data_IF_071705825955
#
_entry.id   IF_071705825955
#
_cell.length_a   1.000
_cell.length_b   1.000
_cell.length_c   1.000
_cell.angle_alpha   90.00
_cell.angle_beta   90.00
_cell.angle_gamma   90.00
#
_symmetry.space_group_name_H-M   'P 1'
#
loop_
_entity.id
_entity.type
_entity.pdbx_description
1 polymer ?
#
# COMPACT_ATOMS: atom_id res chain seq x y z
N UNK A 1 2.92 -4.48 -12.11
CA UNK A 1 3.80 -3.68 -11.60
C UNK A 1 3.48 -2.10 -11.90
N UNK A 2 3.82 -1.32 -10.77
CA UNK A 2 3.89 -0.22 -10.65
C UNK A 2 4.96 0.48 -10.91
N UNK A 3 4.67 1.49 -12.05
CA UNK A 3 5.87 2.23 -12.31
C UNK A 3 5.35 3.85 -12.23
N UNK A 4 6.39 4.50 -10.94
CA UNK A 4 5.91 6.37 -10.79
C UNK A 4 6.90 6.34 -10.62
N UNK A 5 7.34 7.79 -10.47
CA UNK A 5 8.03 8.71 -10.11
C UNK A 5 8.94 8.87 -8.66
N UNK A 6 10.32 8.41 -8.82
CA UNK A 6 11.22 7.84 -7.58
C UNK A 6 10.75 9.36 -6.51
N UNK A 7 11.03 10.45 -6.42
CA UNK A 7 10.62 11.41 -5.88
C UNK A 7 9.75 11.95 -5.11
N UNK A 8 8.68 11.10 -5.67
CA UNK A 8 7.15 11.19 -5.33
C UNK A 8 7.18 9.96 -4.47
N UNK A 9 6.01 10.26 -2.98
CA UNK A 9 5.30 9.34 -2.23
C UNK A 9 4.62 8.56 -3.21
N UNK A 10 4.68 7.16 -3.73
CA UNK A 10 2.89 6.55 -4.35
C UNK A 10 2.52 6.88 -3.02
N UNK A 11 1.37 6.02 -3.59
CA UNK A 11 -0.06 5.99 -3.08
C UNK A 11 -0.68 4.78 -3.52
N UNK A 12 -0.60 4.05 -2.92
CA UNK A 12 -1.84 2.69 -3.67
C UNK A 12 -3.29 2.70 -2.38
N UNK A 13 -4.21 3.37 -3.49
CA UNK A 13 -5.99 3.07 -2.76
C UNK A 13 -6.24 1.82 -3.19
N UNK A 14 -6.68 1.27 -2.00
CA UNK A 14 -7.72 0.15 -1.78
C UNK A 14 -9.19 0.51 -1.71
N UNK A 15 -10.01 0.43 -2.72
CA UNK A 15 -11.42 1.00 -1.89
C UNK A 15 -12.20 -0.17 -2.20
N UNK A 16 -13.31 -0.29 -1.45
CA UNK A 16 -14.35 -0.58 -1.24
C UNK A 16 -14.80 -1.58 -0.13
N UNK A 17 -16.08 -2.26 0.11
CA UNK A 17 -16.52 -2.57 1.07
C UNK A 17 -16.09 -3.85 2.01
N UNK A 18 -15.64 -3.16 3.35
CA UNK A 18 -14.85 -4.19 3.57
C UNK A 18 -13.91 -4.15 4.19
N UNK A 19 -13.02 -2.98 3.33
CA UNK A 19 -11.05 -2.66 3.13
C UNK A 19 -10.77 -2.74 4.02
N UNK A 20 -11.83 -2.27 5.54
CA UNK A 20 -11.40 -1.98 6.78
C UNK A 20 -10.72 -2.88 7.76
N UNK A 21 -11.28 -4.41 6.89
CA UNK A 21 -10.32 -5.56 8.01
C UNK A 21 -8.97 -5.93 7.55
N UNK A 22 -8.05 -4.92 6.91
CA UNK A 22 -6.46 -5.01 6.91
C UNK A 22 -6.26 -4.86 8.16
N UNK A 23 -5.88 -5.45 8.50
CA UNK A 23 -4.72 -5.23 9.75
C UNK A 23 -3.49 -5.27 9.74
N UNK A 24 -2.81 -5.62 8.62
CA UNK A 24 -1.83 -5.83 8.04
C UNK A 24 -0.86 -5.63 7.00
N UNK A 25 0.03 -4.43 6.80
CA UNK A 25 0.17 -4.36 5.27
C UNK A 25 1.86 -4.52 5.12
N UNK A 26 2.40 -5.30 4.24
CA UNK A 26 3.35 -5.48 4.06
C UNK A 26 4.18 -4.86 2.89
N UNK A 27 5.25 -4.04 2.76
CA UNK A 27 5.43 -4.14 0.96
C UNK A 27 6.93 -3.99 1.24
N UNK A 28 6.89 -5.19 -0.19
CA UNK A 28 8.67 -5.89 -0.10
C UNK A 28 9.50 -6.33 0.86
N UNK A 29 8.28 -6.69 2.02
CA UNK A 29 9.16 -7.14 3.32
C UNK A 29 8.94 -6.40 4.76
N UNK A 30 8.75 -4.82 4.33
CA UNK A 30 8.21 -4.46 5.10
C UNK A 30 6.84 -3.87 5.68
N UNK A 31 6.89 -3.81 6.97
CA UNK A 31 5.55 -3.20 7.58
C UNK A 31 5.12 -2.02 7.39
N UNK A 32 3.90 -1.56 6.56
CA UNK A 32 3.70 -0.35 6.47
C UNK A 32 2.14 0.17 7.29
N UNK A 33 2.65 1.04 7.88
CA UNK A 33 0.89 1.50 8.67
C UNK A 33 0.04 1.55 7.50
N UNK A 34 -1.20 1.30 7.10
CA UNK A 34 -2.25 1.57 6.20
C UNK A 34 -3.16 3.09 6.94
N UNK A 35 -3.35 3.94 6.31
CA UNK A 35 -4.27 5.09 7.02
C UNK A 35 -5.93 3.84 6.36
N UNK A 36 -6.52 3.88 7.04
CA UNK A 36 -7.96 2.92 7.35
C UNK A 36 -9.46 3.85 7.02
N UNK A 37 -9.97 3.86 6.65
CA UNK A 37 -11.22 4.15 6.59
C UNK A 37 -12.42 3.60 6.55
N UNK A 38 -13.81 3.55 6.37
CA UNK A 38 -14.96 3.06 6.04
C UNK A 38 -14.91 1.94 4.68
N UNK A 39 -14.56 3.04 4.12
CA UNK A 39 -14.72 2.67 2.33
C UNK A 39 -13.49 2.17 1.59
N UNK A 40 -11.91 2.64 2.81
CA UNK A 40 -11.05 3.09 1.79
C UNK A 40 -9.88 2.88 3.02
N UNK A 41 -9.02 2.05 2.28
CA UNK A 41 -6.84 2.00 2.92
C UNK A 41 -6.38 2.24 1.75
N UNK A 42 -5.43 3.17 2.54
CA UNK A 42 -4.69 4.33 1.43
C UNK A 42 -3.29 3.54 2.37
N UNK A 43 -2.06 3.33 1.37
CA UNK A 43 -0.94 2.62 1.64
C UNK A 43 0.00 3.99 1.48
N UNK A 44 0.96 4.37 1.78
CA UNK A 44 1.77 5.60 1.40
C UNK A 44 3.53 4.66 1.40
N UNK A 45 3.71 5.29 0.51
CA UNK A 45 5.11 4.14 0.38
C UNK A 45 6.08 5.36 -0.75
N UNK A 46 7.53 4.99 -0.01
CA UNK A 46 8.61 5.77 -0.90
C UNK A 46 8.74 4.96 -2.20
N UNK A 47 8.94 5.50 -3.56
CA UNK A 47 9.26 4.53 -4.61
C UNK A 47 10.64 4.05 -4.57
N UNK A 48 10.96 2.75 -4.16
CA UNK A 48 12.42 1.83 -4.27
C UNK A 48 12.36 1.91 -5.67
N UNK A 49 13.58 2.30 -6.29
CA UNK A 49 14.32 2.15 -7.89
C UNK A 49 13.88 0.60 -8.32
N UNK A 50 12.50 1.42 -9.24
CA UNK A 50 12.27 0.55 -10.79
C UNK A 50 12.28 -0.87 -10.30
N UNK A 51 11.89 -1.75 -9.23
CA UNK A 51 11.85 -2.78 -8.93
C UNK A 51 10.30 -3.41 -8.50
N UNK A 52 10.05 -4.22 -9.13
CA UNK A 52 8.21 -4.76 -8.95
C UNK A 52 8.48 -4.56 -7.66
N UNK A 53 6.51 -4.40 -6.85
CA UNK A 53 6.58 -4.44 -5.61
C UNK A 53 5.87 -5.59 -5.61
N UNK A 54 6.12 -6.20 -4.34
CA UNK A 54 4.92 -7.07 -3.79
C UNK A 54 4.35 -6.53 -2.42
N UNK A 55 3.10 -6.56 -2.65
CA UNK A 55 2.20 -5.88 -1.71
C UNK A 55 1.20 -7.28 -0.99
N UNK A 56 1.83 -7.60 0.36
CA UNK A 56 0.64 -8.55 1.43
C UNK A 56 0.06 -8.23 2.18
N UNK A 57 -1.36 -8.63 2.34
CA UNK A 57 -2.80 -7.63 2.75
C UNK A 57 -2.42 -9.55 3.75
N UNK A 58 -2.91 -9.09 5.16
CA UNK A 58 -3.24 -10.12 6.22
C UNK A 58 -4.00 -9.23 6.90
N UNK A 59 -5.17 -10.33 7.38
CA UNK A 59 -6.36 -10.21 7.99
C UNK A 59 -5.85 -10.02 9.55
#
# INVERSE_FOLDING_TARGET
TLFGNRDLVGELVLEGPGISWIREVQMNGKKLKPEIDEYRTIIRYNHACQKGMKVRLGL
#
